data_IF_342405662750
#
_entry.id   IF_342405662750
#
_cell.length_a   1.000
_cell.length_b   1.000
_cell.length_c   1.000
_cell.angle_alpha   90.00
_cell.angle_beta   90.00
_cell.angle_gamma   90.00
#
_symmetry.space_group_name_H-M   'P 1'
#
loop_
_entity.id
_entity.type
_entity.pdbx_description
1 polymer ?
#
# COMPACT_ATOMS: atom_id res chain seq x y z
N UNK A 1 8.41 15.70 10.85
CA UNK A 1 9.09 14.94 10.58
C UNK A 1 8.37 14.02 9.63
N UNK A 2 7.73 13.22 10.07
CA UNK A 2 6.98 12.30 9.12
C UNK A 2 5.54 12.79 8.79
N UNK A 3 5.59 13.62 8.46
CA UNK A 3 4.54 14.25 8.18
C UNK A 3 3.76 14.13 6.28
N UNK A 4 4.55 13.68 5.90
CA UNK A 4 3.68 13.19 4.62
C UNK A 4 4.04 11.42 4.20
N UNK A 5 3.10 10.57 4.77
CA UNK A 5 3.17 9.09 4.09
C UNK A 5 2.98 8.41 3.27
N UNK A 6 3.50 7.97 2.66
CA UNK A 6 3.46 7.03 1.08
C UNK A 6 2.79 5.80 2.21
N UNK A 7 1.63 5.14 2.09
CA UNK A 7 1.31 3.69 2.36
C UNK A 7 0.69 2.71 0.75
N UNK A 8 1.60 1.80 0.79
CA UNK A 8 1.59 1.09 -0.60
C UNK A 8 0.60 0.05 -0.25
N UNK A 9 -0.48 -0.41 -0.55
CA UNK A 9 -1.50 -1.05 -0.38
C UNK A 9 -1.74 -2.50 -1.75
N UNK A 10 -1.71 -3.57 -1.34
CA UNK A 10 -2.42 -4.51 -2.34
C UNK A 10 -3.84 -5.32 -2.03
N UNK A 11 -4.88 -4.50 -0.56
CA UNK A 11 -5.83 -5.20 -0.04
C UNK A 11 -5.80 -6.39 0.25
N UNK A 12 -4.68 -6.67 0.67
CA UNK A 12 -4.36 -8.04 2.01
C UNK A 12 -4.25 -7.73 3.02
N UNK A 13 -4.11 -8.59 4.15
CA UNK A 13 -4.07 -8.37 5.97
C UNK A 13 -2.93 -8.14 6.39
N UNK A 14 -1.63 -8.02 5.09
CA UNK A 14 -0.68 -7.29 5.77
C UNK A 14 -0.49 -5.73 5.78
N UNK A 15 -1.52 -5.30 4.03
CA UNK A 15 -1.94 -3.63 3.83
C UNK A 15 -2.71 -3.38 5.46
N UNK A 16 -3.71 -4.09 5.89
CA UNK A 16 -4.71 -3.66 6.56
C UNK A 16 -3.73 -3.21 8.11
N UNK A 17 -2.58 -3.94 8.29
CA UNK A 17 -2.10 -3.67 9.21
C UNK A 17 -0.88 -2.77 9.43
N UNK A 18 -0.26 -2.52 7.90
CA UNK A 18 0.47 -1.38 7.51
C UNK A 18 -0.15 -0.12 7.39
N UNK A 19 -1.49 -0.13 7.14
CA UNK A 19 -2.68 1.49 7.61
C UNK A 19 -2.42 1.40 8.79
N UNK A 20 -2.44 0.67 9.63
CA UNK A 20 -2.60 0.44 11.39
C UNK A 20 -1.34 1.64 11.79
N UNK A 21 0.02 1.12 11.25
CA UNK A 21 1.42 1.96 11.40
C UNK A 21 1.40 2.58 10.89
N UNK A 22 0.84 3.61 9.00
CA UNK A 22 0.86 4.40 8.30
C UNK A 22 -0.27 5.45 9.48
N UNK A 23 -1.24 5.04 9.90
CA UNK A 23 -2.11 5.99 10.77
C UNK A 23 -1.34 6.64 11.93
N UNK A 24 -0.51 5.63 12.48
CA UNK A 24 0.23 6.32 13.82
C UNK A 24 1.39 6.80 13.54
N UNK A 25 2.01 6.93 12.41
CA UNK A 25 2.83 7.70 12.23
C UNK A 25 2.46 9.49 11.76
N UNK A 26 1.35 8.78 10.88
CA UNK A 26 0.82 10.79 10.47
C UNK A 26 0.19 10.99 11.91
N UNK A 27 -0.09 10.37 12.92
CA UNK A 27 -0.88 11.16 13.95
C UNK A 27 0.32 11.71 14.97
N UNK A 28 1.73 11.66 14.97
CA UNK A 28 2.54 12.02 15.78
C UNK A 28 2.95 13.56 14.76
N UNK A 29 1.91 14.00 14.11
CA UNK A 29 2.19 15.31 13.50
C UNK A 29 0.86 16.07 12.89
N UNK A 30 1.28 17.16 13.47
CA UNK A 30 -0.72 18.10 13.60
C UNK A 30 -0.96 17.97 12.15
N UNK A 31 -0.46 18.02 11.38
CA UNK A 31 -0.39 18.10 9.66
C UNK A 31 -0.44 16.65 9.23
N UNK A 32 -0.31 16.00 9.84
CA UNK A 32 0.16 14.43 9.16
C UNK A 32 -0.61 13.56 8.05
N UNK A 33 -0.24 13.51 6.70
CA UNK A 33 -1.14 13.02 5.44
C UNK A 33 -0.91 11.90 5.28
N UNK A 34 -1.46 11.13 4.75
CA UNK A 34 -0.87 9.36 3.90
C UNK A 34 -1.38 9.62 2.54
N UNK A 35 -0.82 9.56 2.11
CA UNK A 35 -0.94 9.13 0.18
C UNK A 35 -1.13 7.40 0.00
N UNK A 36 -2.68 7.15 -0.03
CA UNK A 36 -2.40 5.80 -0.78
C UNK A 36 -2.26 5.41 -2.05
N UNK A 37 -1.51 4.18 -2.18
CA UNK A 37 -1.17 3.87 -3.21
C UNK A 37 -1.68 2.39 -3.99
N UNK A 38 -2.58 2.00 -4.68
CA UNK A 38 -2.79 0.64 -4.83
C UNK A 38 -2.37 0.48 -6.53
N UNK A 39 -1.59 -0.11 -6.72
CA UNK A 39 -0.93 -0.54 -8.22
C UNK A 39 -2.15 -1.80 -8.46
N UNK A 40 -2.33 -1.41 -9.68
CA UNK A 40 -3.10 -2.53 -10.81
C UNK A 40 -2.34 -2.84 -11.64
N UNK A 41 -1.79 -4.17 -11.72
CA UNK A 41 -0.77 -5.31 -12.39
C UNK A 41 -1.88 -5.25 -13.13
N UNK A 42 -1.42 -5.58 -14.70
CA UNK A 42 -1.76 -5.66 -15.79
C UNK A 42 -2.25 -7.61 -15.68
N UNK A 43 -1.41 -8.41 -15.00
CA UNK A 43 -1.86 -9.45 -14.96
C UNK A 43 -3.46 -9.40 -14.18
N UNK A 44 -3.14 -8.91 -13.37
CA UNK A 44 -4.67 -8.92 -12.14
C UNK A 44 -5.65 -8.44 -12.90
N UNK A 45 -5.29 -7.14 -13.86
CA UNK A 45 -6.54 -6.81 -14.88
C UNK A 45 -7.35 -8.21 -15.24
N UNK A 46 -6.83 -8.71 -16.20
CA UNK A 46 -6.38 -9.35 -17.10
C UNK A 46 -7.41 -10.94 -16.20
N UNK A 47 -6.83 -11.38 -15.31
CA UNK A 47 -7.51 -12.33 -14.45
C UNK A 47 -8.85 -11.53 -13.55
N UNK A 48 -9.10 -10.67 -13.13
CA UNK A 48 -10.31 -9.71 -13.36
C UNK A 48 -11.59 -9.89 -14.31
N UNK A 49 -10.75 -9.41 -15.57
CA UNK A 49 -11.42 -9.93 -16.86
C UNK A 49 -12.12 -11.14 -16.87
N UNK A 50 -11.05 -11.86 -16.86
CA UNK A 50 -11.49 -13.43 -17.99
C UNK A 50 -12.40 -14.06 -16.82
N UNK A 51 -12.04 -13.64 -15.43
CA UNK A 51 -12.43 -14.72 -14.60
C UNK A 51 -13.89 -14.14 -13.90
N UNK A 52 -14.34 -13.18 -14.95
CA UNK A 52 -15.78 -12.01 -14.97
C UNK A 52 -16.00 -11.31 -13.58
N UNK A 53 -16.52 -10.13 -14.36
CA UNK A 53 -16.77 -8.83 -13.24
C UNK A 53 -17.66 -9.44 -11.61
N UNK A 54 -16.73 -8.85 -10.73
CA UNK A 54 -17.27 -9.84 -9.49
C UNK A 54 -16.99 -11.12 -8.74
N UNK A 55 -15.65 -11.82 -9.32
CA UNK A 55 -15.11 -12.63 -8.33
C UNK A 55 -14.71 -12.67 -7.41
N UNK A 56 -15.01 -13.16 -5.70
CA UNK A 56 -14.99 -13.21 -4.83
C UNK A 56 -13.41 -12.74 -4.27
N UNK A 57 -12.70 -12.93 -4.99
CA UNK A 57 -11.07 -12.48 -5.23
C UNK A 57 -11.52 -10.79 -4.89
N UNK A 58 -11.87 -10.28 -6.07
CA UNK A 58 -11.97 -9.36 -6.78
C UNK A 58 -12.92 -8.22 -5.58
N UNK A 59 -14.14 -8.73 -5.41
CA UNK A 59 -14.90 -8.25 -4.40
C UNK A 59 -14.01 -8.02 -2.67
N UNK A 60 -13.10 -9.31 -2.12
CA UNK A 60 -12.72 -9.23 -1.17
C UNK A 60 -11.48 -8.06 -1.00
N UNK A 61 -10.87 -7.61 -2.27
CA UNK A 61 -9.90 -6.70 -2.53
C UNK A 61 -10.39 -4.98 -2.20
N UNK A 62 -11.81 -5.07 -3.42
CA UNK A 62 -12.29 -3.78 -2.83
C UNK A 62 -12.68 -3.67 -1.54
N UNK A 63 -13.10 -4.60 -0.68
CA UNK A 63 -13.82 -4.43 0.82
C UNK A 63 -12.57 -3.94 1.60
N UNK A 64 -11.31 -4.70 1.98
CA UNK A 64 -10.57 -4.29 2.10
C UNK A 64 -10.13 -3.36 1.68
N UNK A 65 -10.22 -2.13 0.66
CA UNK A 65 -9.40 -0.86 0.45
C UNK A 65 -10.54 -0.43 0.47
N UNK A 66 -11.64 -0.38 0.85
CA UNK A 66 -12.71 0.28 1.85
C UNK A 66 -12.51 0.47 3.01
N UNK A 67 -12.21 -0.83 3.80
CA UNK A 67 -11.62 -0.76 5.23
C UNK A 67 -10.35 -0.03 5.50
N UNK A 68 -9.54 0.28 4.47
CA UNK A 68 -8.51 0.63 4.87
C UNK A 68 -8.86 2.36 4.49
N UNK A 69 -9.76 2.74 3.99
CA UNK A 69 -9.98 4.13 3.52
C UNK A 69 -11.02 4.66 4.33
N UNK A 70 -11.92 3.66 5.46
CA UNK A 70 -12.56 4.18 6.44
C UNK A 70 -11.62 4.20 7.67
N UNK A 71 -10.61 3.38 8.29
CA UNK A 71 -9.91 3.38 9.00
C UNK A 71 -9.32 4.59 9.06
N UNK A 72 -8.72 5.42 7.87
CA UNK A 72 -8.00 6.50 7.54
C UNK A 72 -8.73 7.82 8.23
N UNK A 73 -10.14 7.49 7.50
CA UNK A 73 -10.61 8.82 8.06
C UNK A 73 -11.27 9.25 9.22
N UNK A 74 -11.66 7.25 9.96
CA UNK A 74 -12.14 7.45 11.43
C UNK A 74 -10.67 7.73 12.22
N UNK A 75 -9.54 8.08 12.25
CA UNK A 75 -8.84 8.62 12.16
C UNK A 75 -8.50 10.22 12.24
N UNK A 76 -9.03 10.50 11.25
CA UNK A 76 -9.48 12.40 11.14
C UNK A 76 -8.01 12.99 10.31
N UNK A 77 -7.10 11.90 9.92
CA UNK A 77 -6.30 12.37 8.83
C UNK A 77 -6.46 12.10 7.51
N UNK A 78 -5.60 13.42 6.68
CA UNK A 78 -6.08 13.89 5.51
C UNK A 78 -4.94 12.53 4.56
N UNK A 79 -6.30 12.17 3.44
CA UNK A 79 -5.65 11.14 2.72
C UNK A 79 -5.92 11.39 1.20
N UNK A 80 -5.57 11.03 0.08
CA UNK A 80 -5.71 10.50 -1.30
C UNK A 80 -5.37 9.38 -1.15
N UNK A 81 -6.01 8.79 -2.60
CA UNK A 81 -5.90 7.81 -3.18
C UNK A 81 -5.50 7.36 -4.60
N UNK A 82 -4.49 7.18 -4.78
CA UNK A 82 -4.12 6.49 -6.51
C UNK A 82 -3.72 5.33 -6.30
N UNK A 83 -4.41 5.52 -7.83
CA UNK A 83 -4.46 4.16 -8.76
C UNK A 83 -3.65 3.98 -9.62
N UNK A 84 -1.97 3.41 -10.07
CA UNK A 84 -1.12 2.90 -10.55
C UNK A 84 -1.08 2.01 -11.22
N UNK A 85 -1.11 1.55 -12.79
CA UNK A 85 -1.04 0.89 -13.36
C UNK A 85 0.07 0.37 -14.12
N UNK A 86 0.71 -1.08 -13.63
CA UNK A 86 2.17 -1.69 -14.04
C UNK A 86 2.87 -2.48 -12.66
N UNK A 87 3.86 -2.76 -12.65
CA UNK A 87 4.34 -3.95 -12.34
C UNK A 87 4.28 -2.94 -10.36
N UNK A 88 3.99 -3.61 -9.52
CA UNK A 88 3.93 -3.13 -8.22
C UNK A 88 5.21 -2.35 -7.97
N UNK A 89 6.40 -2.95 -8.03
CA UNK A 89 7.82 -2.43 -7.31
C UNK A 89 8.01 -1.32 -7.83
N UNK A 90 8.57 -1.84 -9.11
CA UNK A 90 8.91 -0.21 -9.98
C UNK A 90 7.98 0.64 -9.79
N UNK A 91 6.80 0.61 -9.94
CA UNK A 91 5.73 1.52 -9.77
C UNK A 91 5.42 2.44 -8.62
N UNK A 92 5.82 1.71 -7.47
CA UNK A 92 6.03 2.51 -6.12
C UNK A 92 7.05 3.12 -5.66
N UNK A 93 8.47 2.40 -6.43
CA UNK A 93 9.56 3.29 -6.13
C UNK A 93 9.34 4.46 -7.01
N UNK A 94 9.10 4.27 -8.18
CA UNK A 94 9.34 5.39 -8.88
C UNK A 94 8.04 6.49 -8.50
N UNK A 95 6.96 6.09 -8.06
CA UNK A 95 6.07 7.04 -7.44
C UNK A 95 6.78 7.89 -5.94
N UNK A 96 7.54 6.79 -5.31
CA UNK A 96 8.02 7.47 -4.27
C UNK A 96 9.24 8.19 -4.02
N UNK A 97 10.25 8.21 -4.89
CA UNK A 97 11.15 8.74 -5.69
C UNK A 97 11.03 9.97 -6.15
N UNK A 98 10.08 9.96 -7.18
CA UNK A 98 9.54 11.36 -7.85
C UNK A 98 8.65 12.47 -7.11
N UNK A 99 7.79 11.94 -6.08
CA UNK A 99 7.57 12.87 -5.10
C UNK A 99 7.67 12.17 -3.51
N UNK A 100 8.17 14.09 -3.02
CA UNK A 100 8.63 13.64 -1.70
C UNK A 100 7.73 13.19 -0.19
N UNK A 101 8.14 12.06 -0.29
CA UNK A 101 7.66 11.33 1.07
C UNK A 101 8.60 11.71 2.22
N UNK A 102 7.95 11.10 3.13
CA UNK A 102 8.95 11.43 4.68
C UNK A 102 9.12 10.31 5.02
N UNK A 103 7.75 8.98 4.73
CA UNK A 103 8.40 7.59 5.08
C UNK A 103 7.05 6.85 3.84
N UNK A 104 7.56 5.87 3.70
CA UNK A 104 6.76 4.48 2.96
C UNK A 104 6.37 3.79 3.98
N UNK A 105 5.26 3.23 3.83
CA UNK A 105 4.94 2.27 4.37
C UNK A 105 4.18 0.83 3.79
N UNK A 106 4.68 -0.25 4.14
CA UNK A 106 4.63 -1.28 3.22
C UNK A 106 4.50 -2.69 4.03
N UNK A 107 3.47 -3.78 3.90
CA UNK A 107 3.46 -4.81 3.76
C UNK A 107 4.47 -5.63 3.64
N UNK A 108 5.19 -6.27 5.14
CA UNK A 108 6.00 -7.57 4.43
C UNK A 108 5.87 -8.36 3.74
N UNK A 109 4.62 -8.54 3.04
CA UNK A 109 4.12 -9.61 2.15
C UNK A 109 2.75 -9.06 1.44
N UNK A 110 2.77 -9.61 0.60
CA UNK A 110 1.37 -9.23 -0.16
C UNK A 110 0.42 -10.83 -0.51
N UNK A 111 -0.55 -10.60 -1.33
CA UNK A 111 -1.33 -11.53 -1.79
C UNK A 111 -0.85 -13.22 -2.19
N UNK A 112 0.64 -13.17 -2.98
CA UNK A 112 0.78 -13.97 -3.34
C UNK A 112 1.92 -14.57 -2.41
N UNK A 113 2.33 -14.11 -1.29
CA UNK A 113 3.59 -15.02 -0.67
C UNK A 113 3.06 -15.85 -0.15
N UNK A 114 3.89 -17.22 -0.04
CA UNK A 114 3.71 -18.39 0.45
C UNK A 114 4.39 -19.03 1.92
N UNK A 115 5.62 -17.95 1.86
CA UNK A 115 6.70 -18.70 2.75
C UNK A 115 6.86 -17.42 4.26
N UNK A 116 6.87 -17.69 5.30
CA UNK A 116 6.59 -16.89 6.42
C UNK A 116 7.97 -15.99 6.34
N UNK A 117 9.14 -16.25 6.15
CA UNK A 117 10.56 -15.98 6.75
C UNK A 117 10.83 -15.12 5.90
N UNK A 118 10.20 -14.39 4.32
CA UNK A 118 11.01 -14.20 3.55
C UNK A 118 9.92 -12.86 3.13
N UNK A 119 10.37 -11.80 3.08
CA UNK A 119 10.37 -10.76 2.51
C UNK A 119 9.45 -11.00 0.90
N UNK A 120 8.28 -10.53 0.65
CA UNK A 120 7.79 -10.17 -0.79
C UNK A 120 8.34 -9.55 -1.35
N UNK A 121 8.43 -9.41 -2.58
CA UNK A 121 9.64 -9.27 -4.02
C UNK A 121 8.96 -7.98 -4.08
N UNK A 122 7.88 -7.35 -3.71
CA UNK A 122 7.70 -5.97 -3.80
C UNK A 122 7.95 -5.10 -2.77
N UNK A 123 8.19 -5.57 -1.30
CA UNK A 123 8.35 -4.48 0.16
C UNK A 123 10.05 -4.95 -0.29
N UNK A 124 10.93 -5.98 -0.74
CA UNK A 124 12.31 -6.22 -1.25
C UNK A 124 13.13 -4.80 -2.23
N UNK A 125 12.00 -4.76 -2.83
CA UNK A 125 12.37 -4.04 -4.44
C UNK A 125 12.32 -2.43 -4.04
N UNK A 126 11.23 -2.19 -2.68
CA UNK A 126 10.75 -0.48 -1.93
C UNK A 126 12.19 -0.41 -1.00
N UNK A 127 12.22 -1.55 -0.33
CA UNK A 127 13.20 -1.32 1.26
C UNK A 127 14.67 -1.04 0.15
N UNK A 128 14.96 -1.79 -0.90
CA UNK A 128 16.18 -1.41 -1.43
C UNK A 128 16.05 -0.23 -2.44
N UNK A 129 15.29 0.76 -3.05
CA UNK A 129 15.46 1.45 -4.05
C UNK A 129 14.90 2.61 -3.71
N UNK A 130 13.86 2.99 -2.83
CA UNK A 130 13.20 3.83 -2.33
C UNK A 130 14.21 4.87 -1.47
N UNK A 131 14.57 5.86 -1.76
CA UNK A 131 15.20 6.61 -0.71
C UNK A 131 14.70 7.50 0.12
N UNK A 132 14.14 7.33 0.50
CA UNK A 132 13.36 7.90 2.10
C UNK A 132 12.99 6.51 2.95
N UNK A 133 12.90 6.94 4.40
CA UNK A 133 12.70 5.60 5.14
C UNK A 133 11.44 4.83 4.54
N UNK A 134 12.25 3.52 4.91
CA UNK A 134 10.56 2.05 4.71
C UNK A 134 10.67 1.93 5.69
N UNK A 135 9.31 2.11 6.11
CA UNK A 135 8.85 0.78 7.31
C UNK A 135 7.95 -0.48 6.45
N UNK A 136 8.32 -1.38 7.16
CA UNK A 136 7.94 -2.71 6.71
C UNK A 136 6.99 -3.59 7.44
N UNK A 137 5.75 -3.97 7.60
CA UNK A 137 5.26 -4.44 8.56
C UNK A 137 4.72 -5.67 8.29
N UNK A 138 5.03 -6.64 9.45
CA UNK A 138 4.52 -7.94 9.33
C UNK A 138 3.63 -8.28 9.69
#
# INVERSE_FOLDING_TARGET
MFNKILLATDGSDHSIRATEKAIALASCQKNGSIEVVYVIDGKQSKDDVLQHWGTDAAIHRKKKLLLIEQKIKHAKINYTIHYLHGEPGPMIVKHANEHQFDAVVIGSRGLNTLQEMVLGSVSHKVAKRVKCPVMIVK
#
